data_IF_937423954208
#
_entry.id   IF_937423954208
#
_cell.length_a   1.000
_cell.length_b   1.000
_cell.length_c   1.000
_cell.angle_alpha   90.00
_cell.angle_beta   90.00
_cell.angle_gamma   90.00
#
_symmetry.space_group_name_H-M   'P 1'
#
loop_
_entity.id
_entity.type
_entity.pdbx_description
1 polymer ?
#
# COMPACT_ATOMS: atom_id res chain seq x y z
N UNK A 1 -18.48 4.79 -16.61
CA UNK A 1 -17.38 4.64 -15.63
C UNK A 1 -16.21 4.59 -15.82
N UNK A 2 -15.54 5.68 -15.40
CA UNK A 2 -14.29 6.19 -15.99
C UNK A 2 -13.07 5.54 -14.81
N UNK A 3 -12.20 4.65 -14.78
CA UNK A 3 -11.56 4.39 -14.80
C UNK A 3 -10.59 4.72 -13.72
N UNK A 4 -10.73 4.22 -12.38
CA UNK A 4 -10.51 3.89 -11.18
C UNK A 4 -8.84 2.97 -10.74
N UNK A 5 -8.16 3.25 -12.14
CA UNK A 5 -7.11 3.20 -12.13
C UNK A 5 -5.77 3.65 -12.06
N UNK A 6 -6.09 5.19 -11.76
CA UNK A 6 -4.95 5.82 -11.20
C UNK A 6 -5.50 5.91 -9.42
N UNK A 7 -5.94 5.44 -9.02
CA UNK A 7 -6.20 5.50 -7.81
C UNK A 7 -5.59 4.37 -7.35
N UNK A 8 -5.37 3.07 -8.00
CA UNK A 8 -4.55 1.77 -7.14
C UNK A 8 -3.65 2.26 -7.50
N UNK A 9 -2.53 2.34 -8.11
CA UNK A 9 -1.60 3.00 -8.77
C UNK A 9 -1.01 4.26 -7.27
N UNK A 10 -1.87 4.95 -7.24
CA UNK A 10 -1.43 6.12 -6.30
C UNK A 10 -1.55 5.82 -4.75
N UNK A 11 -2.35 4.51 -4.86
CA UNK A 11 -2.79 4.19 -3.34
C UNK A 11 -1.24 3.22 -3.11
N UNK A 12 -1.24 2.54 -3.89
CA UNK A 12 -0.10 1.71 -3.44
C UNK A 12 1.43 2.55 -3.09
N UNK A 13 1.66 3.53 -4.74
CA UNK A 13 3.04 4.34 -3.87
C UNK A 13 2.98 5.23 -2.83
N UNK A 14 1.42 5.51 -2.24
CA UNK A 14 1.33 5.83 -1.01
C UNK A 14 1.98 4.58 0.02
N UNK A 15 1.05 3.81 -0.49
CA UNK A 15 1.79 2.78 0.52
C UNK A 15 3.06 2.29 0.98
N UNK A 16 4.10 2.66 -0.03
CA UNK A 16 5.20 2.05 -0.19
C UNK A 16 5.75 3.31 0.51
N UNK A 17 5.55 4.52 0.17
CA UNK A 17 5.96 5.71 0.93
C UNK A 17 5.64 5.46 2.45
N UNK A 18 4.77 5.13 2.68
CA UNK A 18 4.12 5.36 4.35
C UNK A 18 5.15 4.10 5.35
N UNK A 19 5.58 2.70 4.22
CA UNK A 19 6.12 1.92 4.81
C UNK A 19 7.67 2.36 4.58
N UNK A 20 8.19 3.11 3.64
CA UNK A 20 9.37 3.98 4.24
C UNK A 20 9.80 4.72 4.89
N UNK A 21 8.96 5.39 5.51
CA UNK A 21 8.86 6.76 6.14
C UNK A 21 8.42 6.34 7.65
N UNK A 22 7.36 5.38 7.66
CA UNK A 22 6.72 5.15 9.38
C UNK A 22 7.35 4.34 9.71
N UNK A 23 7.55 4.33 11.19
CA UNK A 23 8.21 3.14 11.90
C UNK A 23 6.57 2.16 12.40
N UNK A 24 5.93 2.45 11.74
CA UNK A 24 4.35 1.47 11.82
C UNK A 24 4.71 0.14 10.99
N UNK A 25 4.09 -0.79 11.83
CA UNK A 25 3.89 -2.24 11.62
C UNK A 25 3.51 -2.62 9.68
N UNK A 26 4.21 -3.28 9.57
CA UNK A 26 3.50 -3.98 7.96
C UNK A 26 1.63 -4.24 8.50
N UNK A 27 1.71 -5.05 9.16
CA UNK A 27 -0.03 -5.16 10.01
C UNK A 27 -0.58 -3.85 10.02
N UNK A 28 0.07 -3.12 10.30
CA UNK A 28 -0.77 -1.49 10.90
C UNK A 28 -0.98 -0.83 9.48
N UNK A 29 0.24 -1.11 8.54
CA UNK A 29 -0.07 -0.37 7.16
C UNK A 29 -0.97 -1.13 6.20
N UNK A 30 -1.14 -2.81 6.30
CA UNK A 30 -1.64 -3.53 5.62
C UNK A 30 -3.74 -2.85 6.18
N UNK A 31 -3.78 -3.31 7.79
CA UNK A 31 -5.16 -2.60 8.00
C UNK A 31 -5.57 -1.58 7.50
N UNK A 32 -4.79 -0.51 7.57
CA UNK A 32 -5.29 0.78 6.77
C UNK A 32 -5.65 1.20 5.45
N UNK A 33 -4.72 0.07 4.59
CA UNK A 33 -5.13 -0.01 3.14
C UNK A 33 -6.10 -1.02 3.00
N UNK A 34 -5.96 -1.78 3.80
CA UNK A 34 -7.23 -2.87 3.52
C UNK A 34 -6.93 -4.17 2.86
N UNK A 35 -5.75 -3.92 2.46
CA UNK A 35 -4.77 -5.57 2.17
C UNK A 35 -4.67 -6.19 2.47
N UNK A 36 -4.11 -7.54 2.26
CA UNK A 36 -3.38 -8.40 2.75
C UNK A 36 -2.19 -7.77 2.87
N UNK A 37 -1.39 -8.68 3.93
CA UNK A 37 0.26 -8.66 4.18
C UNK A 37 0.98 -9.38 3.23
N UNK A 38 0.28 -10.11 2.18
CA UNK A 38 1.21 -10.41 0.97
C UNK A 38 1.12 -9.43 0.22
N UNK A 39 0.00 -9.05 -0.18
CA UNK A 39 -0.05 -7.73 -0.92
C UNK A 39 0.97 -6.57 -0.89
N UNK A 40 0.95 -6.38 0.92
CA UNK A 40 1.85 -5.38 1.04
C UNK A 40 3.10 -5.51 0.88
N UNK A 41 3.55 -6.80 1.71
CA UNK A 41 5.25 -7.16 0.78
C UNK A 41 5.61 -7.18 -0.60
N UNK A 42 4.19 -7.25 -1.43
CA UNK A 42 4.47 -7.45 -2.82
C UNK A 42 4.39 -6.09 -3.22
N UNK A 43 4.37 -5.24 -2.65
CA UNK A 43 3.93 -3.63 -3.18
C UNK A 43 5.81 -2.95 -2.83
N UNK A 44 6.32 -3.61 -1.55
CA UNK A 44 7.29 -3.31 -1.16
C UNK A 44 8.34 -3.71 -1.93
N UNK A 45 8.37 -4.58 -2.24
CA UNK A 45 9.74 -5.71 -2.96
C UNK A 45 9.71 -5.51 -4.31
N UNK A 46 8.92 -4.61 -4.91
CA UNK A 46 8.58 -3.97 -6.42
C UNK A 46 9.30 -2.12 -6.35
#
# INVERSE_FOLDING_TARGET
>A
MVWRETGIMDERLRFVGECLASEETMTALCAAYGISRKTGYKWLER
#
